data_IF_184971288330
#
_entry.id   IF_184971288330
#
_cell.length_a   1.000
_cell.length_b   1.000
_cell.length_c   1.000
_cell.angle_alpha   90.00
_cell.angle_beta   90.00
_cell.angle_gamma   90.00
#
_symmetry.space_group_name_H-M   'P 1'
#
loop_
_entity.id
_entity.type
_entity.pdbx_description
1 polymer ?
#
# COMPACT_ATOMS: atom_id res chain seq x y z
N UNK A 1 18.44 -8.82 -25.97
CA UNK A 1 17.13 -7.58 -26.78
C UNK A 1 16.71 -6.87 -25.41
N UNK A 2 16.59 -5.64 -25.16
CA UNK A 2 15.66 -4.73 -24.26
C UNK A 2 13.89 -4.92 -24.25
N UNK A 3 13.71 -5.50 -22.91
CA UNK A 3 12.57 -5.73 -22.85
C UNK A 3 11.32 -4.08 -23.08
N UNK A 4 10.47 -4.69 -23.73
CA UNK A 4 9.87 -3.65 -24.06
C UNK A 4 8.89 -3.06 -22.76
N UNK A 5 8.20 -1.80 -22.53
CA UNK A 5 7.95 -1.64 -21.43
C UNK A 5 6.45 -2.27 -21.29
N UNK A 6 5.70 -2.52 -22.40
CA UNK A 6 4.43 -3.60 -21.83
C UNK A 6 4.54 -5.27 -21.73
N UNK A 7 6.20 -5.24 -21.64
CA UNK A 7 6.48 -7.10 -21.15
C UNK A 7 7.01 -6.45 -19.36
N UNK A 8 7.49 -5.55 -19.14
CA UNK A 8 7.59 -5.41 -17.97
C UNK A 8 6.39 -5.30 -17.12
N UNK A 9 5.22 -4.67 -17.62
CA UNK A 9 4.00 -3.93 -17.39
C UNK A 9 3.39 -5.47 -17.24
N UNK A 10 3.61 -6.37 -18.44
CA UNK A 10 2.47 -7.70 -18.21
C UNK A 10 1.58 -7.03 -19.01
N UNK A 11 1.25 -6.31 -19.95
CA UNK A 11 -0.24 -6.03 -20.46
C UNK A 11 0.55 -5.62 -21.53
N UNK A 12 -0.74 -6.05 -22.78
CA UNK A 12 -0.26 -5.36 -24.36
C UNK A 12 -1.66 -4.54 -24.61
N UNK A 13 -1.23 -2.96 -24.82
CA UNK A 13 -1.89 -1.92 -25.19
C UNK A 13 -2.85 -2.25 -26.52
N UNK A 14 -4.52 -2.21 -26.87
CA UNK A 14 -4.56 -2.00 -28.21
C UNK A 14 -4.63 -0.80 -28.87
N UNK A 15 -4.53 0.46 -27.97
CA UNK A 15 -4.45 1.72 -27.89
C UNK A 15 -3.13 2.14 -27.44
N UNK A 16 -1.75 2.17 -28.07
CA UNK A 16 -0.42 2.39 -27.82
C UNK A 16 -0.56 4.07 -27.62
N UNK A 17 -1.30 4.88 -27.63
CA UNK A 17 -1.66 5.90 -26.89
C UNK A 17 -1.71 6.48 -26.07
N UNK A 18 -2.53 5.41 -25.41
CA UNK A 18 -3.16 5.47 -23.96
C UNK A 18 -1.72 5.30 -23.17
N UNK A 19 -0.46 4.49 -23.69
CA UNK A 19 0.58 4.03 -22.90
C UNK A 19 1.73 5.43 -22.79
N UNK A 20 1.91 5.60 -24.35
CA UNK A 20 2.84 7.24 -24.49
C UNK A 20 2.13 8.66 -23.40
N UNK A 21 1.08 8.32 -23.29
CA UNK A 21 -0.04 9.56 -22.46
C UNK A 21 0.84 9.09 -21.13
N UNK A 22 0.73 8.07 -20.53
CA UNK A 22 1.12 7.90 -19.25
C UNK A 22 2.46 8.40 -18.89
N UNK A 23 3.62 7.80 -20.06
CA UNK A 23 4.49 7.80 -20.14
C UNK A 23 5.20 9.55 -20.25
N UNK A 24 4.60 10.55 -20.33
CA UNK A 24 5.02 11.84 -21.11
C UNK A 24 4.34 12.78 -19.75
N UNK A 25 5.33 13.68 -19.42
CA UNK A 25 5.14 14.38 -18.32
C UNK A 25 5.00 15.65 -18.85
N UNK A 26 3.99 16.65 -18.38
CA UNK A 26 3.41 17.59 -18.51
C UNK A 26 4.60 18.94 -18.75
N UNK A 27 5.93 19.14 -18.65
CA UNK A 27 6.91 19.70 -18.55
C UNK A 27 7.35 19.26 -20.47
N UNK A 28 7.42 17.80 -20.34
CA UNK A 28 7.61 17.66 -22.11
C UNK A 28 6.46 18.10 -23.08
N UNK A 29 5.18 18.09 -22.87
CA UNK A 29 4.24 18.58 -23.79
C UNK A 29 3.89 19.52 -23.55
N UNK A 30 4.20 20.56 -22.10
CA UNK A 30 4.14 21.96 -22.76
C UNK A 30 5.22 22.57 -23.47
N UNK A 31 6.75 21.85 -23.43
CA UNK A 31 7.53 22.53 -24.55
C UNK A 31 7.47 22.07 -25.64
N UNK A 32 6.46 21.01 -26.26
CA UNK A 32 6.20 20.92 -27.49
C UNK A 32 5.38 21.48 -28.19
N UNK A 33 4.75 22.14 -27.39
CA UNK A 33 3.31 23.07 -28.25
C UNK A 33 2.45 22.08 -28.81
N UNK A 34 2.41 21.33 -29.17
CA UNK A 34 1.66 20.42 -29.43
C UNK A 34 0.03 20.30 -29.75
N UNK A 35 -0.68 20.39 -30.06
CA UNK A 35 -2.36 20.15 -29.32
C UNK A 35 -2.45 18.65 -29.57
N UNK A 36 -1.80 17.57 -29.63
CA UNK A 36 -2.07 16.18 -29.86
C UNK A 36 -0.53 15.23 -28.81
N UNK A 37 0.10 16.61 -28.11
CA UNK A 37 1.03 15.80 -27.00
C UNK A 37 0.21 15.92 -25.52
N UNK A 38 -0.24 15.18 -24.93
CA UNK A 38 -1.30 15.15 -23.81
C UNK A 38 -0.42 14.49 -22.61
N UNK A 39 -0.11 15.05 -21.40
CA UNK A 39 0.45 14.65 -20.34
C UNK A 39 -0.20 13.56 -19.36
N UNK A 40 0.67 13.42 -18.26
CA UNK A 40 -0.37 11.48 -17.93
C UNK A 40 -1.27 12.38 -16.64
N UNK A 41 -1.49 13.98 -16.72
CA UNK A 41 -2.12 14.30 -15.34
C UNK A 41 -3.69 13.60 -14.92
N UNK A 42 -4.23 13.95 -16.11
CA UNK A 42 -5.68 13.52 -15.86
C UNK A 42 -5.73 11.73 -16.16
N UNK A 43 -4.58 10.61 -16.29
CA UNK A 43 -4.50 9.55 -15.76
C UNK A 43 -4.10 9.15 -14.64
N UNK A 44 -2.91 9.97 -13.96
CA UNK A 44 -3.02 9.89 -12.62
C UNK A 44 -3.94 10.27 -11.49
N UNK A 45 -4.79 11.20 -12.31
CA UNK A 45 -6.10 11.63 -10.87
C UNK A 45 -7.17 10.05 -11.29
N UNK A 46 -6.74 9.81 -12.57
CA UNK A 46 -8.23 8.42 -12.30
C UNK A 46 -7.44 7.04 -11.72
N UNK A 47 -6.23 7.14 -12.34
CA UNK A 47 -5.17 5.70 -11.61
C UNK A 47 -5.33 5.94 -9.84
N UNK A 48 -5.30 6.73 -9.42
CA UNK A 48 -5.59 7.07 -8.34
C UNK A 48 -6.49 6.55 -7.39
N UNK A 49 -7.42 6.65 -8.09
CA UNK A 49 -8.81 6.58 -7.68
C UNK A 49 -9.50 4.72 -7.85
N UNK A 50 -8.43 4.51 -8.93
CA UNK A 50 -8.39 2.84 -9.54
C UNK A 50 -7.74 2.10 -8.59
N UNK A 51 -7.15 2.86 -8.32
CA UNK A 51 -5.50 2.02 -7.04
C UNK A 51 -6.19 2.05 -5.92
N UNK A 52 -6.97 3.37 -5.51
CA UNK A 52 -7.47 3.43 -4.17
C UNK A 52 -8.83 2.63 -3.67
N UNK A 53 -9.53 1.98 -4.63
CA UNK A 53 -10.55 1.24 -4.96
C UNK A 53 -10.39 -0.48 -4.61
N UNK A 54 -9.19 -0.22 -5.84
CA UNK A 54 -8.89 -2.01 -5.41
C UNK A 54 -8.29 -2.26 -4.76
N UNK A 55 -7.48 -1.65 -3.59
CA UNK A 55 -6.39 -1.59 -2.58
C UNK A 55 -7.42 -1.74 -1.23
N UNK A 56 -8.67 -1.01 -1.08
CA UNK A 56 -9.72 -0.87 -0.28
C UNK A 56 -10.38 -2.23 -0.54
N UNK A 57 -10.94 -2.52 -1.58
CA UNK A 57 -11.62 -4.31 -1.81
C UNK A 57 -10.29 -5.20 -1.47
N UNK A 58 -9.47 -5.15 -1.66
CA UNK A 58 -8.32 -6.17 -1.08
C UNK A 58 -8.20 -6.29 0.36
N UNK A 59 -8.29 -5.20 0.69
CA UNK A 59 -8.21 -5.26 2.25
C UNK A 59 -9.21 -5.86 2.87
N UNK A 60 -10.75 -5.24 2.48
CA UNK A 60 -11.97 -5.55 2.85
C UNK A 60 -12.04 -7.06 2.75
N UNK A 61 -11.68 -7.68 1.61
CA UNK A 61 -11.33 -9.11 1.52
C UNK A 61 -11.16 -9.94 2.24
N UNK A 62 -9.36 -9.53 2.57
CA UNK A 62 -8.22 -10.13 3.24
C UNK A 62 -7.91 -10.02 4.84
N UNK A 63 -9.20 -8.88 4.96
CA UNK A 63 -9.22 -8.85 6.46
C UNK A 63 -10.06 -8.70 7.14
N UNK A 64 -11.16 -9.62 7.59
CA UNK A 64 -12.13 -9.23 7.77
C UNK A 64 -12.32 -9.01 9.37
N UNK A 65 -11.45 -9.29 9.89
CA UNK A 65 -11.48 -8.96 11.69
C UNK A 65 -10.97 -7.43 11.71
N UNK A 66 -10.43 -6.41 11.17
CA UNK A 66 -9.83 -5.40 11.11
C UNK A 66 -10.72 -4.08 11.18
N UNK A 67 -10.97 -3.05 12.35
CA UNK A 67 -11.50 -2.63 12.17
C UNK A 67 -11.28 -0.89 11.19
N UNK A 68 -12.17 -0.28 10.63
CA UNK A 68 -12.33 0.75 9.26
C UNK A 68 -10.56 1.53 9.37
N UNK A 69 -10.71 2.01 10.26
CA UNK A 69 -9.63 2.87 10.78
C UNK A 69 -7.93 2.50 10.74
N UNK A 70 -8.47 1.16 10.56
CA UNK A 70 -6.69 -0.18 10.44
C UNK A 70 -6.92 0.06 8.66
N UNK A 71 -7.94 -0.22 7.99
CA UNK A 71 -8.03 -0.36 6.88
C UNK A 71 -7.85 0.60 6.06
N UNK A 72 -8.25 1.93 6.56
CA UNK A 72 -7.93 3.68 5.96
C UNK A 72 -6.47 3.39 6.04
N UNK A 73 -5.40 3.46 7.31
CA UNK A 73 -4.08 3.25 7.43
C UNK A 73 -3.18 2.16 6.67
N UNK A 74 -3.29 1.29 6.39
CA UNK A 74 -3.03 -0.08 5.36
C UNK A 74 -3.28 0.44 4.33
N UNK A 75 -4.44 0.67 3.54
CA UNK A 75 -4.65 1.54 2.45
C UNK A 75 -3.63 2.62 2.45
N UNK A 76 -3.60 3.95 2.73
CA UNK A 76 -2.54 4.72 2.94
C UNK A 76 -0.75 4.61 2.61
N UNK A 77 -0.90 3.34 3.11
CA UNK A 77 0.94 2.97 3.78
C UNK A 77 0.74 1.67 2.03
N UNK A 78 -0.12 1.26 1.76
CA UNK A 78 0.35 0.82 0.21
C UNK A 78 0.16 1.27 -0.54
N UNK A 79 -0.18 2.05 -0.54
CA UNK A 79 -0.60 3.54 -1.66
C UNK A 79 0.09 4.72 -1.86
N UNK A 80 1.22 4.80 -0.63
CA UNK A 80 1.77 6.09 -0.54
C UNK A 80 2.90 6.14 -1.80
N UNK A 81 3.33 7.42 -2.29
CA UNK A 81 4.27 7.65 -2.89
C UNK A 81 5.82 6.64 -2.86
N UNK A 82 6.58 6.52 -1.71
CA UNK A 82 7.30 5.70 -1.18
C UNK A 82 7.18 4.34 -2.03
N UNK A 83 6.10 3.47 -1.62
CA UNK A 83 5.90 2.35 -2.69
C UNK A 83 5.52 2.09 -4.23
N UNK A 84 4.84 3.49 -4.59
CA UNK A 84 4.86 3.42 -6.17
C UNK A 84 5.89 3.88 -6.36
N UNK A 85 6.45 4.72 -5.90
CA UNK A 85 8.31 4.69 -6.39
C UNK A 85 9.02 3.45 -6.08
N UNK A 86 8.80 2.15 -5.25
CA UNK A 86 9.61 1.31 -5.60
C UNK A 86 9.08 -0.09 -6.43
N UNK A 87 7.67 0.56 -7.20
CA UNK A 87 6.98 -0.58 -8.06
C UNK A 87 7.52 0.47 -9.40
N UNK A 88 7.37 1.60 -9.23
CA UNK A 88 7.81 2.18 -10.80
C UNK A 88 9.87 1.89 -11.09
N UNK A 89 10.51 1.73 -9.83
CA UNK A 89 11.51 1.45 -10.14
C UNK A 89 12.03 -0.06 -10.68
N UNK A 90 11.12 -1.28 -9.73
CA UNK A 90 11.07 -2.66 -10.56
C UNK A 90 10.49 -2.54 -11.71
N UNK A 91 9.63 -1.76 -12.17
CA UNK A 91 9.37 -1.95 -13.75
C UNK A 91 10.49 -0.83 -14.91
N UNK A 92 11.42 -0.06 -14.13
CA UNK A 92 12.45 0.49 -14.92
C UNK A 92 11.44 1.83 -15.91
N UNK A 93 10.38 2.44 -15.36
CA UNK A 93 9.29 3.64 -15.77
C UNK A 93 10.23 4.58 -16.12
N UNK A 94 11.47 5.08 -15.55
CA UNK A 94 11.94 6.22 -15.83
C UNK A 94 12.59 6.16 -17.11
N UNK A 95 12.85 4.95 -17.33
CA UNK A 95 13.53 4.65 -18.92
C UNK A 95 12.68 5.09 -20.13
N UNK A 96 11.41 5.17 -19.80
CA UNK A 96 10.35 4.98 -20.60
C UNK A 96 9.71 6.37 -20.90
N UNK A 97 10.27 7.09 -19.99
CA UNK A 97 9.61 8.75 -19.46
C UNK A 97 9.49 9.51 -20.48
N UNK A 98 9.04 10.18 -20.82
CA UNK A 98 9.41 11.59 -21.67
C UNK A 98 9.22 13.16 -21.02
N UNK A 99 10.49 13.58 -20.94
CA UNK A 99 10.50 14.83 -19.47
C UNK A 99 11.05 15.74 -20.86
N UNK A 100 10.52 17.11 -20.08
CA UNK A 100 10.97 18.44 -20.21
C UNK A 100 12.23 18.25 -19.84
N UNK A 101 13.16 19.14 -20.95
CA UNK A 101 14.32 19.46 -20.55
C UNK A 101 14.88 19.89 -19.45
N UNK A 102 14.24 20.78 -18.34
CA UNK A 102 14.27 21.28 -17.30
C UNK A 102 14.31 20.17 -16.36
N UNK A 103 13.16 18.98 -16.63
CA UNK A 103 13.48 18.48 -15.71
C UNK A 103 14.49 16.93 -15.67
N UNK A 104 14.39 17.01 -17.51
CA UNK A 104 15.86 16.01 -17.38
C UNK A 104 17.14 16.34 -16.78
N UNK A 105 17.34 17.90 -16.84
CA UNK A 105 18.48 18.31 -16.35
C UNK A 105 18.42 18.32 -14.87
N UNK A 106 17.71 18.33 -13.90
CA UNK A 106 17.48 18.06 -12.68
C UNK A 106 16.71 17.16 -11.70
N UNK A 107 16.88 15.95 -12.56
CA UNK A 107 17.18 14.85 -12.07
C UNK A 107 15.75 13.97 -12.26
N UNK A 108 14.58 14.81 -12.80
CA UNK A 108 13.34 14.29 -12.76
C UNK A 108 13.02 12.88 -13.11
N UNK A 109 13.64 12.40 -13.86
CA UNK A 109 13.88 10.57 -14.63
C UNK A 109 14.00 9.92 -13.18
N UNK A 110 14.63 10.25 -11.94
CA UNK A 110 14.33 9.41 -10.98
C UNK A 110 14.24 10.28 -9.70
N UNK A 111 12.62 10.93 -9.98
CA UNK A 111 12.36 11.32 -8.83
C UNK A 111 10.97 11.11 -8.43
N UNK A 112 11.36 10.63 -7.09
CA UNK A 112 9.66 9.53 -6.43
C UNK A 112 8.54 10.08 -6.85
N UNK A 113 8.10 11.17 -6.69
CA UNK A 113 6.95 11.68 -6.63
C UNK A 113 6.68 11.81 -8.48
N UNK A 114 7.33 12.18 -9.64
CA UNK A 114 6.99 11.83 -10.86
C UNK A 114 6.75 10.17 -11.14
N UNK A 115 8.01 9.71 -10.50
CA UNK A 115 7.88 7.93 -10.91
C UNK A 115 6.78 7.31 -9.82
N UNK A 116 5.75 7.62 -9.19
CA UNK A 116 4.79 7.77 -8.20
C UNK A 116 3.55 7.97 -9.19
N UNK A 117 3.39 8.87 -9.89
CA UNK A 117 2.30 9.53 -10.66
C UNK A 117 2.39 8.68 -12.02
N UNK A 118 3.18 8.08 -12.10
CA UNK A 118 3.37 7.37 -13.63
C UNK A 118 2.85 6.61 -13.47
N UNK A 119 2.95 5.32 -12.12
CA UNK A 119 2.38 4.40 -11.63
C UNK A 119 0.75 4.25 -11.68
N UNK A 120 0.34 5.08 -11.31
CA UNK A 120 -1.29 6.07 -11.34
C UNK A 120 -1.82 6.14 -12.73
N UNK A 121 -0.63 6.89 -13.80
CA UNK A 121 -1.26 6.78 -14.86
C UNK A 121 -1.12 5.82 -16.03
N UNK A 122 -0.23 4.57 -15.63
CA UNK A 122 -0.01 3.15 -16.26
C UNK A 122 -1.33 2.51 -15.90
N UNK A 123 -2.10 2.27 -14.50
CA UNK A 123 -2.97 1.92 -13.85
C UNK A 123 -4.40 2.61 -14.45
N UNK A 124 -4.42 3.69 -15.34
CA UNK A 124 -5.74 3.84 -15.43
C UNK A 124 -5.50 3.60 -16.79
N UNK A 125 -4.10 3.88 -17.82
CA UNK A 125 -4.14 3.69 -19.26
C UNK A 125 -4.56 2.22 -19.14
N UNK A 126 -4.19 1.18 -18.24
CA UNK A 126 -4.92 -0.42 -18.57
C UNK A 126 -6.07 -0.39 -18.35
N UNK A 127 -6.75 0.29 -17.69
CA UNK A 127 -8.15 0.53 -17.19
C UNK A 127 -9.09 0.87 -18.47
N UNK A 128 -7.98 1.89 -18.99
CA UNK A 128 -9.15 2.56 -20.16
C UNK A 128 -8.82 1.44 -21.71
N UNK A 129 -7.92 0.50 -21.70
CA UNK A 129 -7.70 0.23 -22.82
C UNK A 129 -8.26 -1.67 -22.59
N UNK A 130 -8.43 -1.83 -21.34
CA UNK A 130 -8.63 -3.14 -20.76
C UNK A 130 -9.82 -3.60 -20.08
N UNK A 131 -9.83 -2.14 -19.50
CA UNK A 131 -10.99 -2.77 -18.25
C UNK A 131 -10.40 -3.16 -16.84
N UNK A 132 -11.41 -3.05 -15.60
CA UNK A 132 -10.94 -3.44 -14.08
C UNK A 132 -10.30 -4.44 -14.08
N UNK A 133 -10.35 -5.53 -14.72
CA UNK A 133 -10.17 -6.74 -14.35
C UNK A 133 -8.81 -6.86 -14.94
N UNK A 134 -7.90 -6.19 -16.10
CA UNK A 134 -6.52 -5.94 -16.29
C UNK A 134 -5.82 -5.42 -15.16
N UNK A 135 -6.69 -3.77 -14.84
CA UNK A 135 -6.33 -2.84 -13.85
C UNK A 135 -5.93 -3.57 -12.35
N UNK A 136 -6.49 -4.40 -12.15
CA UNK A 136 -6.40 -5.15 -10.99
C UNK A 136 -5.52 -6.04 -10.79
N UNK A 137 -5.57 -7.06 -12.29
CA UNK A 137 -4.50 -7.41 -11.98
C UNK A 137 -2.88 -6.78 -11.78
N UNK A 138 -2.94 -5.60 -13.17
CA UNK A 138 -1.63 -4.96 -12.93
C UNK A 138 -1.32 -4.48 -11.34
N UNK A 139 -2.51 -4.26 -10.58
CA UNK A 139 -2.53 -3.30 -8.72
C UNK A 139 -1.55 -4.42 -8.09
N UNK A 140 -2.60 -5.87 -8.15
CA UNK A 140 -2.15 -7.17 -7.69
C UNK A 140 -0.65 -7.63 -8.09
N UNK A 141 -0.21 -7.72 -8.88
CA UNK A 141 1.22 -8.11 -9.42
C UNK A 141 2.20 -7.41 -8.79
N UNK A 142 1.92 -5.79 -9.33
CA UNK A 142 3.16 -4.78 -8.96
C UNK A 142 3.29 -4.03 -7.99
N UNK A 143 1.97 -3.93 -7.26
CA UNK A 143 1.70 -2.72 -6.16
C UNK A 143 1.53 -3.43 -4.52
N UNK A 144 0.65 -4.69 -4.96
CA UNK A 144 0.42 -5.58 -3.79
C UNK A 144 1.04 -7.00 -3.94
N UNK A 145 1.79 -7.21 -4.34
CA UNK A 145 2.89 -8.46 -4.52
C UNK A 145 3.06 -8.61 -3.26
N UNK A 146 3.98 -7.76 -3.04
CA UNK A 146 4.72 -7.93 -1.46
C UNK A 146 3.84 -6.88 -0.19
N UNK A 147 3.05 -6.75 -0.12
CA UNK A 147 1.93 -6.03 0.64
C UNK A 147 1.29 -7.02 1.26
N UNK A 148 2.53 -7.61 2.95
CA UNK A 148 2.49 -8.77 3.78
C UNK A 148 1.30 -8.27 4.62
N UNK A 149 0.15 -8.63 4.34
CA UNK A 149 -0.97 -8.12 5.23
C UNK A 149 -1.80 -9.50 6.07
N UNK A 150 -0.16 -9.41 6.65
CA UNK A 150 -0.55 -10.56 8.02
C UNK A 150 -0.65 -10.15 9.32
N UNK A 151 -0.91 -11.07 9.85
CA UNK A 151 -1.35 -10.84 11.42
C UNK A 151 -0.30 -9.81 12.20
N UNK A 152 0.37 -10.05 11.64
CA UNK A 152 1.76 -9.86 12.27
C UNK A 152 2.39 -8.47 12.04
N UNK A 153 1.62 -7.73 11.34
CA UNK A 153 2.12 -6.35 10.57
C UNK A 153 2.50 -5.80 11.87
N UNK A 154 3.55 -5.06 12.12
CA UNK A 154 4.21 -3.98 13.12
C UNK A 154 3.55 -3.09 13.24
N UNK A 155 2.88 -2.30 12.39
CA UNK A 155 1.86 -1.07 12.35
C UNK A 155 0.60 -1.56 12.88
N UNK A 156 0.10 -2.82 13.25
CA UNK A 156 -1.28 -2.70 13.37
C UNK A 156 -1.36 -2.51 14.92
N UNK A 157 -2.06 -1.11 14.80
CA UNK A 157 -2.41 -0.58 16.34
C UNK A 157 -3.88 -1.02 16.76
N UNK A 158 -3.47 -2.59 17.16
CA UNK A 158 -5.03 -3.44 17.69
C UNK A 158 -5.14 -3.34 18.99
N UNK A 159 -4.37 -2.92 19.98
CA UNK A 159 -4.69 -1.73 21.39
C UNK A 159 -6.05 -0.85 21.42
N UNK A 160 -5.14 0.08 19.94
CA UNK A 160 -6.80 0.84 19.82
C UNK A 160 -7.96 0.62 19.39
N UNK A 161 -7.79 -0.79 18.62
CA UNK A 161 -9.06 -1.55 18.35
C UNK A 161 -9.57 -2.41 19.27
N UNK A 162 -8.97 -2.95 19.97
CA UNK A 162 -9.34 -3.57 21.31
C UNK A 162 -9.82 -2.70 22.60
N UNK A 163 -9.42 -1.87 22.61
CA UNK A 163 -9.93 -0.23 23.30
C UNK A 163 -11.51 0.14 22.47
N UNK A 164 -11.36 0.32 21.41
CA UNK A 164 -12.81 1.00 20.68
C UNK A 164 -13.94 -0.46 21.38
N UNK A 165 -13.45 -1.32 20.76
CA UNK A 165 -13.99 -2.53 20.50
C UNK A 165 -15.26 -2.72 21.95
N UNK A 166 -14.12 -2.71 23.09
CA UNK A 166 -14.57 -3.05 24.25
C UNK A 166 -15.46 -1.71 25.05
N UNK A 167 -14.53 -0.47 24.87
CA UNK A 167 -15.56 0.58 25.01
C UNK A 167 -16.78 0.60 24.57
N UNK A 168 -17.23 -0.24 23.47
CA UNK A 168 -18.66 -0.06 23.24
C UNK A 168 -20.08 -0.47 24.18
N UNK A 169 -19.42 -1.14 24.86
CA UNK A 169 -20.01 -1.99 26.28
C UNK A 169 -19.82 -1.29 27.23
N UNK A 170 -19.73 0.03 27.43
CA UNK A 170 -19.66 0.35 28.52
C UNK A 170 -17.60 1.23 29.15
N UNK A 171 -17.47 1.83 30.22
CA UNK A 171 -15.87 1.75 30.71
C UNK A 171 -15.73 0.56 31.21
N UNK A 172 -14.74 0.34 30.59
CA UNK A 172 -13.96 -1.09 30.89
C UNK A 172 -12.63 -1.08 31.12
N UNK A 173 -11.70 -1.63 32.17
CA UNK A 173 -9.98 -1.25 32.33
C UNK A 173 -9.68 -2.68 31.43
N UNK A 174 -8.68 -2.03 30.78
CA UNK A 174 -7.59 -2.78 30.06
C UNK A 174 -6.44 -2.65 30.59
N UNK A 175 -5.73 -4.09 30.51
CA UNK A 175 -4.29 -3.95 31.32
C UNK A 175 -3.77 -4.51 29.91
N UNK A 176 -2.31 -4.26 30.58
CA UNK A 176 -1.46 -5.40 29.44
C UNK A 176 -0.03 -5.63 30.59
N UNK A 177 0.64 -6.55 30.99
CA UNK A 177 1.26 -7.75 31.82
C UNK A 177 2.38 -8.15 30.79
N UNK A 178 3.83 -7.81 31.31
CA UNK A 178 4.49 -8.57 30.79
C UNK A 178 4.74 -10.35 31.26
N UNK A 179 4.72 -11.73 31.10
CA UNK A 179 4.27 -12.26 31.31
C UNK A 179 5.62 -13.87 30.95
N UNK A 180 6.43 -13.15 30.34
CA UNK A 180 7.60 -13.57 29.65
C UNK A 180 8.52 -12.49 29.57
N UNK A 181 9.86 -13.33 29.23
CA UNK A 181 11.04 -12.93 28.66
C UNK A 181 12.10 -13.97 28.06
N UNK A 182 12.30 -14.08 26.84
CA UNK A 182 13.14 -14.91 26.57
C UNK A 182 13.84 -14.95 25.32
N UNK A 183 15.02 -15.47 25.16
CA UNK A 183 15.95 -15.04 24.06
C UNK A 183 17.35 -14.55 24.26
N UNK A 184 19.03 -14.61 23.46
CA UNK A 184 19.67 -13.71 23.88
C UNK A 184 19.74 -11.82 23.79
N UNK A 185 20.51 -11.30 24.06
CA UNK A 185 20.39 -9.85 24.08
C UNK A 185 20.16 -8.90 23.05
N UNK A 186 20.53 -10.09 21.19
CA UNK A 186 20.64 -9.54 20.25
C UNK A 186 19.86 -10.02 19.79
N UNK A 187 18.36 -11.49 20.33
CA UNK A 187 17.26 -11.70 19.97
C UNK A 187 16.19 -11.95 20.57
N UNK A 188 15.85 -10.80 21.68
CA UNK A 188 14.86 -11.62 22.64
C UNK A 188 13.34 -11.48 21.97
N UNK A 189 12.71 -11.91 23.02
CA UNK A 189 11.47 -12.66 22.81
C UNK A 189 10.45 -11.59 24.03
N UNK A 190 9.73 -10.88 23.89
CA UNK A 190 8.83 -10.61 24.82
C UNK A 190 7.36 -11.19 24.97
N UNK A 191 6.93 -11.79 25.92
CA UNK A 191 5.54 -12.33 25.57
C UNK A 191 4.68 -11.42 26.65
N UNK A 192 3.27 -10.98 26.25
CA UNK A 192 2.59 -10.03 26.98
C UNK A 192 1.34 -10.87 27.40
N UNK A 193 0.32 -10.34 27.69
CA UNK A 193 -0.68 -10.70 28.22
C UNK A 193 -1.70 -9.23 28.31
N UNK A 194 -3.09 -9.45 27.76
CA UNK A 194 -3.96 -8.55 27.81
C UNK A 194 -5.09 -8.97 28.84
N UNK A 195 -5.47 -8.28 29.87
CA UNK A 195 -6.93 -8.14 30.38
C UNK A 195 -8.03 -7.10 30.74
N UNK A 196 -9.11 -7.83 30.15
CA UNK A 196 -10.21 -6.40 30.28
C UNK A 196 -11.28 -6.69 31.81
N UNK A 197 -11.23 -5.61 32.26
CA UNK A 197 -12.06 -6.24 33.62
C UNK A 197 -11.34 -7.06 34.40
N UNK A 198 -10.05 -7.00 34.76
CA UNK A 198 -9.09 -8.36 35.48
C UNK A 198 -9.80 -9.94 34.69
N UNK A 199 -10.20 -9.77 33.47
CA UNK A 199 -10.24 -11.11 32.84
C UNK A 199 -8.91 -11.18 31.53
N UNK A 200 -8.16 -11.93 31.68
CA UNK A 200 -7.37 -12.18 30.69
C UNK A 200 -8.14 -12.56 29.09
N UNK A 201 -7.96 -11.87 28.36
CA UNK A 201 -8.59 -12.29 27.25
C UNK A 201 -7.42 -12.42 25.86
N UNK A 202 -6.40 -12.19 25.97
CA UNK A 202 -5.51 -12.17 24.64
C UNK A 202 -4.03 -12.39 25.41
N UNK A 203 -2.63 -13.36 24.60
CA UNK A 203 -1.95 -13.31 24.76
C UNK A 203 -0.96 -13.58 23.62
N UNK A 204 0.29 -12.38 23.56
CA UNK A 204 1.14 -12.05 22.06
C UNK A 204 2.79 -12.25 22.55
N UNK A 205 3.28 -12.59 21.44
CA UNK A 205 4.19 -12.71 21.99
C UNK A 205 5.17 -11.41 20.54
N UNK A 206 6.26 -10.96 20.60
CA UNK A 206 7.06 -10.11 19.59
C UNK A 206 8.61 -9.99 19.96
N UNK A 207 9.33 -9.57 19.35
CA UNK A 207 10.82 -9.17 19.18
C UNK A 207 11.08 -7.47 20.13
N UNK A 208 9.80 -6.93 20.28
CA UNK A 208 9.49 -5.79 21.15
C UNK A 208 8.37 -5.87 21.92
N UNK A 209 8.11 -5.31 23.12
CA UNK A 209 7.30 -4.74 24.28
C UNK A 209 6.74 -4.58 23.08
N UNK A 210 6.47 -3.46 22.50
CA UNK A 210 5.23 -3.07 21.58
C UNK A 210 4.72 -3.61 20.37
N UNK A 211 5.23 -4.57 20.04
CA UNK A 211 5.40 -5.74 19.31
C UNK A 211 4.07 -6.47 20.36
N UNK A 212 5.02 -7.10 21.09
CA UNK A 212 4.25 -8.28 21.73
C UNK A 212 2.69 -7.94 22.64
N UNK A 213 2.79 -6.36 23.00
CA UNK A 213 1.70 -5.60 23.34
C UNK A 213 0.71 -5.77 22.10
N UNK A 214 0.61 -5.19 20.88
CA UNK A 214 0.04 -5.73 19.73
C UNK A 214 -0.61 -6.92 19.18
N UNK A 215 0.05 -7.78 19.32
CA UNK A 215 -0.26 -9.10 19.19
C UNK A 215 -1.03 -10.16 20.53
N UNK A 216 -0.99 -9.11 21.66
CA UNK A 216 -1.81 -10.00 22.66
C UNK A 216 -3.16 -8.88 22.53
N UNK A 217 -3.48 -8.11 22.15
CA UNK A 217 -4.56 -7.17 21.60
C UNK A 217 -5.26 -8.06 20.21
N UNK A 218 -4.38 -8.11 19.31
CA UNK A 218 -4.44 -8.88 18.18
C UNK A 218 -5.57 -10.25 18.38
N UNK A 219 -4.87 -11.21 19.65
CA UNK A 219 -5.90 -12.61 20.04
C UNK A 219 -6.57 -11.98 20.80
N UNK A 220 -6.84 -11.05 21.94
CA UNK A 220 -8.33 -10.69 22.24
C UNK A 220 -8.94 -10.30 21.10
N UNK A 221 -8.74 -9.57 20.15
CA UNK A 221 -10.07 -9.10 19.47
C UNK A 221 -10.64 -10.59 18.62
N UNK A 222 -9.43 -11.48 18.38
CA UNK A 222 -10.35 -12.45 17.85
C UNK A 222 -11.14 -13.34 18.76
N UNK A 223 -10.49 -13.53 19.57
CA UNK A 223 -11.59 -14.40 20.78
C UNK A 223 -12.97 -13.49 21.33
N UNK A 224 -12.74 -12.14 20.97
CA UNK A 224 -14.25 -11.35 22.13
C UNK A 224 -14.58 -11.95 20.62
N UNK A 225 -14.70 -11.54 19.40
CA UNK A 225 -15.30 -11.41 18.07
C UNK A 225 -16.10 -13.33 17.75
N UNK A 226 -15.29 -14.15 18.27
CA UNK A 226 -15.98 -15.60 17.75
C UNK A 226 -17.16 -15.71 18.65
#
# INVERSE_FOLDING_TARGET
MKQTLESRIGYRFRDARLLETAMTHSAYANERHAADVVSYERLEFLGDSILGLTTAEYLYDHTPVLPEGRMTRLRAELVCEESLHKTALALGLGEFMRLGRGEELTGGRERASILADMVEAVIAAIYLDGGMDEAKKFIMRHVLSDAEIGEDHPSADYKTALQEFVQRRGEVQIRYELVGESGPDHNKSFTFSVSVDGKTVGEGSGRTKKEAEQMAACRALEKLQA
#
